data_IF_373236603072
#
_entry.id   IF_373236603072
#
_cell.length_a   1.000
_cell.length_b   1.000
_cell.length_c   1.000
_cell.angle_alpha   90.00
_cell.angle_beta   90.00
_cell.angle_gamma   90.00
#
_symmetry.space_group_name_H-M   'P 1'
#
loop_
_entity.id
_entity.type
_entity.pdbx_description
1 polymer ?
#
# COMPACT_ATOMS: atom_id res chain seq x y z
N UNK A 1 -2.62 19.93 -19.84
CA UNK A 1 -3.32 20.57 -18.79
C UNK A 1 -4.43 21.11 -18.60
N UNK A 2 -5.02 21.49 -17.16
CA UNK A 2 -6.86 21.54 -17.43
C UNK A 2 -6.81 22.60 -16.52
N UNK A 3 -7.37 23.92 -16.06
CA UNK A 3 -7.71 24.50 -15.00
C UNK A 3 -9.26 23.87 -14.49
N UNK A 4 -8.66 23.31 -13.20
CA UNK A 4 -9.49 22.51 -12.79
C UNK A 4 -9.93 23.24 -10.96
N UNK A 5 -10.85 22.33 -10.59
CA UNK A 5 -11.09 22.60 -9.08
C UNK A 5 -11.60 21.41 -8.64
N UNK A 6 -10.94 20.98 -7.53
CA UNK A 6 -10.91 20.27 -6.24
C UNK A 6 -12.20 20.44 -5.57
N UNK A 7 -13.04 19.54 -5.63
CA UNK A 7 -14.06 19.87 -4.04
C UNK A 7 -13.56 18.97 -3.12
N UNK A 8 -12.92 19.46 -2.12
CA UNK A 8 -11.92 19.05 -1.04
C UNK A 8 -13.39 18.42 0.45
N UNK A 9 -12.63 17.59 0.66
CA UNK A 9 -13.20 16.57 1.82
C UNK A 9 -14.07 17.91 3.03
N UNK A 10 -13.18 19.12 2.81
CA UNK A 10 -14.14 20.36 3.92
C UNK A 10 -14.62 20.87 2.92
N UNK A 11 -15.80 20.43 2.25
CA UNK A 11 -16.72 20.76 1.42
C UNK A 11 -16.27 22.24 0.67
N UNK A 12 -14.80 22.56 0.74
CA UNK A 12 -14.03 23.63 0.03
C UNK A 12 -13.66 22.87 -1.23
N UNK A 13 -14.11 24.20 -2.58
CA UNK A 13 -13.56 24.26 -3.49
C UNK A 13 -12.12 24.86 -3.61
N UNK A 14 -10.83 23.75 -3.99
CA UNK A 14 -10.19 24.36 -4.05
C UNK A 14 -9.24 24.14 -5.49
N UNK A 15 -8.58 25.23 -6.00
CA UNK A 15 -7.87 25.88 -7.38
C UNK A 15 -6.70 24.55 -7.98
N UNK A 16 -6.72 24.01 -8.47
CA UNK A 16 -6.08 22.86 -8.81
C UNK A 16 -5.83 22.91 -11.02
N UNK A 17 -4.45 22.22 -10.85
CA UNK A 17 -4.09 22.02 -12.23
C UNK A 17 -4.20 20.79 -12.78
N UNK A 18 -5.35 20.33 -13.85
CA UNK A 18 -5.41 18.48 -13.84
C UNK A 18 -4.54 18.79 -15.31
N UNK A 19 -3.21 17.93 -14.88
CA UNK A 19 -2.52 17.25 -16.27
C UNK A 19 -2.84 15.66 -16.52
N UNK A 20 -3.24 15.77 -17.55
CA UNK A 20 -3.28 14.14 -17.95
C UNK A 20 -2.27 13.69 -18.67
N UNK A 21 -1.69 12.90 -18.30
CA UNK A 21 -0.36 12.19 -18.45
C UNK A 21 -0.12 10.98 -19.08
N UNK A 22 0.83 10.51 -19.75
CA UNK A 22 0.97 9.12 -20.74
C UNK A 22 0.20 7.75 -18.80
N UNK A 23 0.42 8.01 -18.50
CA UNK A 23 0.41 7.05 -16.96
C UNK A 23 -0.76 7.47 -15.98
N UNK A 24 -1.18 8.80 -15.96
CA UNK A 24 -2.81 8.91 -15.15
C UNK A 24 -3.26 10.35 -14.97
N UNK A 25 -3.53 11.13 -14.37
CA UNK A 25 -3.19 12.27 -13.79
C UNK A 25 -3.00 12.53 -12.88
N UNK A 26 -2.01 13.43 -12.78
CA UNK A 26 -1.82 14.58 -11.88
C UNK A 26 -2.15 16.05 -11.12
N UNK A 27 -2.65 15.93 -10.08
CA UNK A 27 -3.18 16.93 -9.84
C UNK A 27 -1.94 18.20 -9.18
N UNK A 28 -2.26 19.35 -9.71
CA UNK A 28 -1.01 20.24 -9.35
C UNK A 28 -1.64 21.54 -8.80
N UNK A 29 -0.44 22.22 -7.87
CA UNK A 29 -0.91 23.47 -7.53
C UNK A 29 -0.47 24.56 -8.45
N UNK A 30 -1.73 25.16 -8.51
CA UNK A 30 -1.80 26.41 -9.63
C UNK A 30 -0.15 27.08 -9.44
N UNK A 31 -0.24 27.75 -7.89
CA UNK A 31 0.77 28.36 -7.59
C UNK A 31 2.22 28.08 -7.36
N UNK A 32 2.65 26.99 -6.90
CA UNK A 32 4.07 26.27 -6.62
C UNK A 32 4.40 25.65 -7.50
N UNK A 33 3.24 24.91 -8.38
CA UNK A 33 3.33 23.79 -9.98
C UNK A 33 4.29 22.44 -9.22
N UNK A 34 3.74 22.27 -7.93
CA UNK A 34 4.22 20.93 -7.24
C UNK A 34 3.22 20.13 -7.12
N UNK A 35 3.33 18.65 -7.84
CA UNK A 35 2.27 17.05 -7.69
C UNK A 35 2.18 17.07 -6.28
N UNK A 36 0.42 17.52 -5.96
CA UNK A 36 -0.16 17.21 -4.37
C UNK A 36 -0.90 15.71 -4.65
N UNK A 37 -0.93 15.35 -5.68
CA UNK A 37 -1.12 14.19 -5.55
C UNK A 37 -1.67 13.19 -7.56
N UNK A 38 -1.01 11.78 -7.55
CA UNK A 38 -1.34 11.48 -8.74
C UNK A 38 -2.19 10.40 -8.98
N UNK A 39 -3.03 10.03 -9.74
CA UNK A 39 -4.00 9.46 -9.96
C UNK A 39 -3.92 8.04 -11.20
N UNK A 40 -2.87 6.84 -10.94
CA UNK A 40 -2.38 6.07 -11.81
C UNK A 40 -3.58 5.50 -12.36
N UNK A 41 -3.36 5.32 -13.90
CA UNK A 41 -4.97 4.94 -14.69
C UNK A 41 -5.10 3.29 -14.25
N UNK A 42 -4.22 2.39 -13.89
CA UNK A 42 -4.30 1.22 -13.76
C UNK A 42 -5.31 0.91 -12.45
N UNK A 43 -5.57 2.00 -11.34
CA UNK A 43 -6.46 2.46 -10.68
C UNK A 43 -7.72 2.84 -10.74
N UNK A 44 -8.00 3.34 -11.70
CA UNK A 44 -8.91 4.35 -12.25
C UNK A 44 -10.16 3.30 -12.89
N UNK A 45 -10.95 3.16 -11.97
CA UNK A 45 -12.37 1.99 -12.49
C UNK A 45 -12.83 2.93 -13.70
N UNK A 46 -13.06 4.14 -13.74
CA UNK A 46 -13.80 4.99 -14.74
C UNK A 46 -14.26 6.35 -14.20
N UNK A 47 -15.09 7.22 -15.02
CA UNK A 47 -15.86 8.44 -15.00
C UNK A 47 -16.91 8.52 -14.69
N UNK A 48 -17.47 9.08 -13.91
CA UNK A 48 -19.06 9.63 -14.11
C UNK A 48 -19.30 11.58 -13.83
N UNK A 49 -19.88 11.76 -14.39
CA UNK A 49 -19.92 13.53 -14.62
C UNK A 49 -21.24 13.53 -13.56
N UNK A 50 -21.39 15.02 -13.06
CA UNK A 50 -22.58 14.95 -12.07
C UNK A 50 -23.59 16.18 -12.85
N UNK A 51 -24.90 15.85 -12.65
CA UNK A 51 -25.71 16.39 -13.08
C UNK A 51 -26.18 18.08 -12.96
N UNK A 52 -26.18 18.10 -11.68
CA UNK A 52 -26.67 19.46 -10.76
C UNK A 52 -25.39 20.10 -10.33
N UNK A 53 -23.89 19.73 -10.67
CA UNK A 53 -22.79 20.24 -10.07
C UNK A 53 -21.59 20.86 -11.89
N UNK A 54 -22.06 22.53 -11.82
CA UNK A 54 -21.60 22.57 -13.08
C UNK A 54 -20.22 22.16 -13.56
N UNK A 55 -19.77 21.33 -14.62
CA UNK A 55 -18.34 21.25 -14.94
C UNK A 55 -17.95 19.93 -14.59
N UNK A 56 -18.62 19.37 -13.30
CA UNK A 56 -18.65 18.57 -12.18
C UNK A 56 -18.14 16.94 -12.73
N UNK A 57 -17.06 16.30 -12.37
CA UNK A 57 -17.15 14.97 -12.57
C UNK A 57 -16.54 14.35 -12.05
N UNK A 58 -16.51 13.02 -11.53
CA UNK A 58 -15.56 12.01 -10.48
C UNK A 58 -14.69 11.53 -11.34
N UNK A 59 -13.20 11.31 -10.81
CA UNK A 59 -12.46 9.74 -11.05
C UNK A 59 -12.45 8.90 -9.98
N UNK A 60 -13.26 7.99 -10.53
CA UNK A 60 -13.94 6.75 -9.40
C UNK A 60 -12.23 5.85 -9.39
N UNK A 61 -11.66 5.89 -7.97
CA UNK A 61 -10.34 5.56 -8.20
C UNK A 61 -10.36 4.41 -7.16
N UNK A 62 -8.94 3.27 -6.80
CA UNK A 62 -8.71 2.91 -6.17
C UNK A 62 -9.64 1.39 -5.73
N UNK A 63 -10.10 1.16 -6.59
CA UNK A 63 -10.47 -0.44 -6.38
C UNK A 63 -11.85 -0.63 -5.68
N UNK A 64 -12.06 0.22 -4.47
CA UNK A 64 -13.53 0.01 -4.21
C UNK A 64 -14.32 1.61 -4.30
N UNK A 65 -14.23 1.92 -5.45
CA UNK A 65 -14.88 2.70 -6.25
C UNK A 65 -15.04 4.08 -5.32
N UNK A 66 -13.97 4.32 -5.28
CA UNK A 66 -13.88 6.12 -4.46
C UNK A 66 -14.12 7.00 -5.05
N UNK A 67 -15.65 8.17 -4.57
CA UNK A 67 -15.06 8.95 -6.21
C UNK A 67 -14.29 10.14 -5.75
N UNK A 68 -13.82 10.96 -6.55
CA UNK A 68 -12.84 11.75 -6.46
C UNK A 68 -13.11 13.02 -7.42
N UNK A 69 -14.11 14.05 -6.73
CA UNK A 69 -15.24 15.46 -7.39
C UNK A 69 -14.06 16.16 -8.02
N UNK A 70 -14.05 16.77 -9.55
CA UNK A 70 -13.37 17.88 -9.58
C UNK A 70 -14.14 18.37 -10.34
N UNK A 71 -13.81 20.14 -11.09
CA UNK A 71 -14.64 20.85 -11.66
C UNK A 71 -13.78 21.53 -13.03
N UNK A 72 -14.45 21.72 -14.00
CA UNK A 72 -13.36 22.05 -14.95
C UNK A 72 -14.84 22.63 -16.24
N UNK A 73 -14.54 23.79 -16.80
CA UNK A 73 -14.86 24.04 -18.41
C UNK A 73 -15.06 23.02 -19.25
N UNK A 74 -13.50 22.75 -18.99
CA UNK A 74 -12.95 21.31 -20.07
C UNK A 74 -13.09 20.12 -19.60
N UNK A 75 -14.02 20.00 -18.96
CA UNK A 75 -14.58 18.49 -18.30
C UNK A 75 -14.53 17.21 -19.80
N UNK A 76 -14.97 17.55 -20.91
CA UNK A 76 -15.15 16.41 -21.49
C UNK A 76 -13.60 16.11 -22.74
N UNK A 77 -13.04 17.05 -23.09
CA UNK A 77 -11.95 17.00 -23.30
C UNK A 77 -10.79 16.56 -22.43
N UNK A 78 -10.84 16.33 -20.85
CA UNK A 78 -9.74 15.85 -19.88
C UNK A 78 -10.30 14.57 -19.91
N UNK A 79 -11.43 14.12 -20.18
CA UNK A 79 -11.94 12.41 -19.86
C UNK A 79 -11.88 11.65 -21.45
N UNK A 80 -11.85 12.94 -22.15
CA UNK A 80 -11.31 11.96 -23.88
C UNK A 80 -10.03 12.07 -23.89
N UNK A 81 -9.03 12.53 -23.43
CA UNK A 81 -7.95 12.78 -23.06
C UNK A 81 -7.39 11.47 -22.03
N UNK A 82 -7.75 11.59 -20.93
CA UNK A 82 -7.61 10.36 -20.25
C UNK A 82 -7.87 8.94 -21.22
N UNK A 83 -8.91 8.92 -21.39
CA UNK A 83 -9.40 7.51 -21.63
C UNK A 83 -8.28 6.94 -23.43
N UNK A 84 -7.88 8.38 -23.85
CA UNK A 84 -6.90 7.84 -25.39
C UNK A 84 -5.56 7.66 -24.53
N UNK A 85 -5.39 8.37 -23.82
CA UNK A 85 -3.85 7.86 -22.85
C UNK A 85 -3.60 6.68 -22.10
N UNK A 86 -4.76 6.46 -21.71
CA UNK A 86 -5.01 4.91 -20.92
C UNK A 86 -5.27 3.52 -21.88
N UNK A 87 -5.41 3.83 -22.88
CA UNK A 87 -5.56 3.11 -24.10
C UNK A 87 -4.13 2.90 -25.09
N UNK A 88 -3.35 4.23 -25.57
CA UNK A 88 -2.57 3.99 -26.64
C UNK A 88 -1.10 3.56 -25.60
N UNK A 89 -1.38 4.14 -24.26
CA UNK A 89 0.20 4.10 -23.18
C UNK A 89 0.02 2.88 -22.50
N UNK A 90 -1.03 2.40 -21.52
CA UNK A 90 -0.87 1.63 -20.76
C UNK A 90 -1.78 0.42 -21.61
N UNK A 91 -2.33 0.64 -22.17
CA UNK A 91 -3.46 -0.42 -22.70
C UNK A 91 -4.75 -0.77 -22.23
N UNK A 92 -4.97 0.47 -21.03
CA UNK A 92 -6.18 0.22 -20.43
C UNK A 92 -8.02 0.76 -21.14
N UNK A 93 -8.58 0.34 -20.89
CA UNK A 93 -9.87 0.80 -21.38
C UNK A 93 -10.63 1.78 -20.17
N UNK A 94 -10.74 2.69 -20.52
CA UNK A 94 -11.51 3.45 -19.51
C UNK A 94 -12.85 4.00 -20.18
N UNK A 95 -13.72 4.08 -18.87
CA UNK A 95 -15.42 4.52 -19.70
C UNK A 95 -15.77 5.77 -18.64
N UNK A 96 -16.72 6.53 -19.36
CA UNK A 96 -17.57 7.08 -18.05
C UNK A 96 -18.96 6.67 -18.16
N UNK A 97 -19.43 6.56 -17.08
CA UNK A 97 -20.82 6.02 -16.57
C UNK A 97 -22.05 6.63 -17.15
N UNK A 98 -22.99 6.11 -17.48
CA UNK A 98 -24.09 6.54 -18.16
C UNK A 98 -25.09 7.43 -17.63
N UNK A 99 -25.61 7.30 -16.43
CA UNK A 99 -26.02 7.58 -15.52
C UNK A 99 -24.90 8.86 -14.62
N UNK A 100 -25.94 10.08 -14.40
CA UNK A 100 -25.04 10.99 -13.91
C UNK A 100 -25.50 10.75 -12.35
N UNK A 101 -24.49 11.07 -12.02
CA UNK A 101 -24.80 11.35 -10.22
C UNK A 101 -25.28 12.80 -9.32
N UNK A 102 -26.07 13.33 -8.70
CA UNK A 102 -26.42 14.38 -8.49
C UNK A 102 -25.47 14.47 -7.27
N UNK A 103 -25.03 15.33 -6.81
CA UNK A 103 -23.93 16.21 -6.03
C UNK A 103 -24.49 15.48 -4.58
N UNK A 104 -25.74 15.60 -3.86
CA UNK A 104 -25.63 14.35 -2.46
C UNK A 104 -25.71 12.95 -2.98
N UNK A 105 -25.91 12.23 -3.80
CA UNK A 105 -25.85 10.92 -4.12
C UNK A 105 -24.10 11.07 -4.32
N UNK A 106 -23.30 11.94 -4.62
CA UNK A 106 -21.73 12.23 -4.94
C UNK A 106 -21.55 11.86 -3.50
N UNK A 107 -22.39 12.57 -2.52
CA UNK A 107 -21.66 12.53 -0.94
C UNK A 107 -21.63 11.28 -0.34
N UNK A 108 -23.10 10.64 -0.29
CA UNK A 108 -23.34 9.56 0.24
C UNK A 108 -22.19 8.53 -0.06
N UNK A 109 -21.86 8.62 -1.37
CA UNK A 109 -21.10 7.29 -1.71
C UNK A 109 -19.54 7.85 -2.23
N UNK A 110 -19.19 9.11 -1.57
CA UNK A 110 -17.61 9.78 -1.88
C UNK A 110 -16.42 8.58 -1.55
N UNK A 111 -16.92 7.92 -0.81
CA UNK A 111 -15.70 6.72 -0.39
C UNK A 111 -16.36 5.07 -0.71
N UNK A 112 -16.85 5.13 -1.34
CA UNK A 112 -17.45 3.84 -2.71
C UNK A 112 -17.93 3.00 -1.38
N UNK A 113 -17.85 1.72 -1.58
CA UNK A 113 -18.17 0.88 -0.53
C UNK A 113 -18.34 0.89 0.67
N UNK A 114 -17.00 1.62 1.05
CA UNK A 114 -17.06 1.94 2.40
C UNK A 114 -17.87 3.43 3.10
N UNK A 115 -18.88 3.39 2.13
CA UNK A 115 -19.23 4.74 2.86
C UNK A 115 -20.74 4.51 4.01
N UNK A 116 -20.94 3.61 4.19
CA UNK A 116 -21.46 2.82 5.28
C UNK A 116 -21.29 3.33 6.84
N UNK A 117 -22.19 3.64 7.42
CA UNK A 117 -21.39 4.25 8.98
C UNK A 117 -20.31 2.86 9.85
N UNK A 118 -20.80 1.54 9.27
CA UNK A 118 -20.04 0.54 9.89
C UNK A 118 -18.72 0.81 9.49
N UNK A 119 -18.06 1.18 8.21
CA UNK A 119 -17.12 1.82 8.18
C UNK A 119 -16.39 2.63 8.60
N UNK A 120 -16.84 3.58 8.79
CA UNK A 120 -16.50 4.95 9.13
C UNK A 120 -16.58 5.34 10.69
N UNK A 121 -17.11 3.94 11.59
CA UNK A 121 -17.45 4.32 13.30
C UNK A 121 -16.11 3.84 13.85
N UNK A 122 -15.79 4.78 14.19
CA UNK A 122 -13.93 4.52 15.02
C UNK A 122 -14.35 3.27 16.59
N UNK A 123 -13.01 2.00 16.46
CA UNK A 123 -13.02 1.59 17.13
C UNK A 123 -11.93 2.20 18.10
N UNK A 124 -10.96 2.64 17.50
CA UNK A 124 -9.82 3.61 17.99
C UNK A 124 -9.67 4.48 17.58
N UNK A 125 -8.87 5.78 17.97
CA UNK A 125 -8.37 6.70 17.64
C UNK A 125 -7.35 7.32 18.41
N UNK A 126 -6.15 7.60 17.50
CA UNK A 126 -4.75 8.24 17.64
C UNK A 126 -4.49 9.55 16.93
N UNK A 127 -4.11 10.23 17.76
CA UNK A 127 -3.60 11.87 17.51
C UNK A 127 -2.64 11.54 16.67
N UNK A 128 -2.43 11.95 15.44
CA UNK A 128 -0.94 11.88 14.56
C UNK A 128 -0.64 13.27 13.84
N UNK A 129 0.69 13.84 13.62
CA UNK A 129 1.03 14.63 12.62
C UNK A 129 1.24 14.34 11.17
N UNK A 130 0.20 14.34 10.38
CA UNK A 130 0.91 14.18 8.35
C UNK A 130 1.63 14.72 8.15
N UNK A 131 2.62 13.79 7.90
CA UNK A 131 3.90 14.26 6.67
C UNK A 131 3.11 13.72 5.12
N UNK A 132 3.05 15.15 4.72
CA UNK A 132 2.67 14.77 3.35
C UNK A 132 3.26 16.35 2.34
N UNK A 133 3.56 15.70 0.49
CA UNK A 133 3.79 17.23 0.24
C UNK A 133 2.39 18.37 -0.18
N UNK A 134 1.67 18.24 0.23
CA UNK A 134 0.33 19.37 0.36
C UNK A 134 0.95 19.74 1.02
N UNK A 135 1.46 20.25 2.04
CA UNK A 135 1.71 20.76 3.55
C UNK A 135 3.25 21.27 3.71
N UNK A 136 3.61 22.24 4.03
CA UNK A 136 5.08 22.34 4.27
C UNK A 136 5.30 21.68 5.68
N UNK A 137 4.31 22.04 6.84
CA UNK A 137 4.32 21.64 7.96
C UNK A 137 3.35 20.77 8.40
N UNK A 138 3.57 19.61 9.01
CA UNK A 138 2.67 18.34 9.38
C UNK A 138 1.50 18.83 9.77
N UNK A 139 0.60 18.24 9.62
CA UNK A 139 -1.28 18.73 9.88
C UNK A 139 -1.60 17.71 10.79
N UNK A 140 -1.85 17.81 12.08
CA UNK A 140 -2.49 17.37 12.93
C UNK A 140 -3.82 16.08 12.43
N UNK A 141 -3.96 15.42 12.43
CA UNK A 141 -5.34 14.18 12.27
C UNK A 141 -5.28 13.34 13.73
N UNK A 142 -6.81 12.79 13.06
CA UNK A 142 -7.15 12.01 14.01
C UNK A 142 -6.63 10.83 13.27
N UNK A 143 -5.93 9.86 13.74
CA UNK A 143 -6.08 8.55 12.59
C UNK A 143 -6.92 7.41 13.56
N UNK A 144 -8.35 7.28 12.75
CA UNK A 144 -8.93 5.70 13.80
C UNK A 144 -8.95 4.79 12.51
N UNK A 145 -8.75 3.77 13.45
CA UNK A 145 -9.58 2.69 13.27
C UNK A 145 -10.67 2.08 13.04
N UNK A 146 -11.28 1.60 12.34
CA UNK A 146 -12.54 0.87 12.29
C UNK A 146 -12.76 -1.00 12.02
N UNK A 147 -13.40 -1.96 12.02
CA UNK A 147 -12.97 -3.02 11.76
C UNK A 147 -12.50 -3.45 10.37
N UNK A 148 -12.53 -2.43 9.31
CA UNK A 148 -12.01 -2.52 8.06
C UNK A 148 -11.65 -1.58 7.43
N UNK A 149 -11.46 -0.62 8.00
CA UNK A 149 -10.40 0.61 7.36
C UNK A 149 -9.89 1.33 8.33
N UNK A 150 -8.75 2.24 7.71
CA UNK A 150 -8.41 3.64 8.70
C UNK A 150 -9.11 4.60 7.97
N UNK A 151 -9.15 5.47 8.41
CA UNK A 151 -10.12 6.91 8.40
C UNK A 151 -9.09 8.01 9.09
N UNK A 152 -8.62 8.67 8.22
CA UNK A 152 -8.24 9.96 8.77
C UNK A 152 -8.84 11.33 9.12
N UNK A 153 -9.43 11.59 10.55
CA UNK A 153 -10.61 13.18 10.62
C UNK A 153 -9.68 13.76 10.64
N UNK A 154 -10.32 14.87 10.21
CA UNK A 154 -9.74 16.40 10.91
C UNK A 154 -10.19 16.77 12.41
N UNK A 155 -9.58 16.93 13.14
CA UNK A 155 -9.82 16.75 14.72
C UNK A 155 -10.72 17.84 15.33
N UNK A 156 -10.63 19.19 14.34
CA UNK A 156 -11.53 20.18 14.26
C UNK A 156 -13.09 20.10 14.01
N UNK A 157 -12.98 19.73 13.38
CA UNK A 157 -14.82 19.11 12.63
C UNK A 157 -14.89 17.85 12.37
N UNK A 158 -14.19 17.06 13.00
CA UNK A 158 -14.33 15.25 13.01
C UNK A 158 -14.39 14.85 11.04
N UNK A 159 -14.88 15.76 10.54
CA UNK A 159 -15.08 15.55 9.02
C UNK A 159 -13.74 14.27 8.34
N UNK A 160 -14.07 13.64 7.48
CA UNK A 160 -13.13 12.52 7.38
C UNK A 160 -12.21 13.20 6.01
N UNK A 161 -11.03 13.24 6.06
CA UNK A 161 -10.21 13.80 4.90
C UNK A 161 -9.97 12.80 4.51
N UNK A 162 -9.59 11.50 4.69
CA UNK A 162 -9.43 10.03 3.74
C UNK A 162 -9.85 9.04 4.44
N UNK A 163 -10.47 7.84 3.54
CA UNK A 163 -10.48 6.74 4.14
C UNK A 163 -9.43 5.77 3.59
N UNK A 164 -8.82 4.85 3.84
CA UNK A 164 -8.15 3.66 3.06
C UNK A 164 -8.58 2.40 4.09
N UNK A 165 -9.30 1.54 3.17
CA UNK A 165 -9.05 -0.23 3.51
C UNK A 165 -7.81 -0.61 4.48
N UNK A 166 -7.92 -1.47 5.45
CA UNK A 166 -7.04 -2.05 6.20
C UNK A 166 -6.29 -3.08 5.41
N UNK A 167 -7.01 -4.02 4.64
CA UNK A 167 -6.73 -5.14 3.89
C UNK A 167 -5.78 -4.58 2.48
N UNK A 168 -5.74 -3.38 2.34
CA UNK A 168 -4.68 -3.12 1.22
C UNK A 168 -3.72 -2.37 1.94
N UNK A 169 -3.27 -2.60 3.34
CA UNK A 169 -1.84 -2.61 4.17
C UNK A 169 -0.86 -3.37 3.83
N UNK A 170 0.47 -2.69 3.03
CA UNK A 170 1.43 -3.87 2.60
C UNK A 170 2.05 -4.25 4.21
N UNK A 171 2.77 -2.77 4.41
CA UNK A 171 4.13 -2.90 5.49
C UNK A 171 3.43 -1.73 6.66
N UNK A 172 4.09 -1.48 7.80
CA UNK A 172 4.18 -0.82 8.79
C UNK A 172 5.67 -0.79 8.72
N UNK A 173 6.01 0.57 8.57
CA UNK A 173 7.47 1.09 8.78
C UNK A 173 8.10 1.86 10.00
N UNK A 174 8.80 1.35 10.85
CA UNK A 174 9.18 1.99 12.36
C UNK A 174 10.46 3.47 11.25
N UNK A 175 10.37 4.20 11.80
CA UNK A 175 11.48 4.51 11.36
C UNK A 175 12.79 4.68 12.97
N UNK A 176 13.87 4.32 12.58
CA UNK A 176 14.83 3.67 13.67
C UNK A 176 15.76 4.88 14.30
N UNK A 177 15.61 5.96 13.65
CA UNK A 177 16.34 7.43 14.06
C UNK A 177 14.97 8.07 15.04
N UNK A 178 14.11 8.24 14.66
CA UNK A 178 12.80 9.02 15.13
C UNK A 178 11.82 8.39 16.12
N UNK A 179 11.64 7.74 17.03
CA UNK A 179 11.01 7.03 17.61
C UNK A 179 9.61 7.51 17.87
N UNK A 180 8.88 8.54 17.13
CA UNK A 180 7.34 9.16 17.28
C UNK A 180 7.12 8.80 15.13
N UNK A 181 8.07 8.74 14.23
CA UNK A 181 7.97 8.71 12.79
C UNK A 181 7.47 7.19 12.78
N UNK A 182 6.56 7.13 11.58
CA UNK A 182 6.00 5.63 10.85
C UNK A 182 5.70 6.02 9.97
N UNK A 183 5.66 4.70 8.78
CA UNK A 183 5.28 4.83 7.51
C UNK A 183 3.96 3.61 7.27
N UNK A 184 2.59 4.17 6.74
CA UNK A 184 2.23 2.87 6.31
C UNK A 184 2.28 2.66 4.81
N UNK A 185 2.76 1.71 4.49
CA UNK A 185 3.06 1.02 2.71
C UNK A 185 1.61 0.60 2.50
N UNK A 186 1.26 0.74 1.08
CA UNK A 186 -0.05 0.25 0.47
C UNK A 186 0.32 -0.62 -0.57
N UNK A 187 -0.47 -1.78 -0.81
CA UNK A 187 -0.32 -2.22 -1.98
C UNK A 187 -0.41 -1.77 -3.10
N UNK A 188 -1.16 -0.98 -3.16
CA UNK A 188 -1.06 -0.15 -5.06
C UNK A 188 0.22 1.04 -4.84
N UNK A 189 0.76 0.70 -3.73
CA UNK A 189 2.02 1.29 -4.12
C UNK A 189 2.15 2.70 -3.48
N UNK A 190 1.31 3.10 -2.46
CA UNK A 190 1.05 4.21 -1.73
C UNK A 190 1.52 4.40 -0.79
N UNK A 191 2.26 5.26 0.11
CA UNK A 191 3.16 5.55 0.80
C UNK A 191 2.62 6.98 2.10
N UNK A 192 2.38 6.85 3.01
CA UNK A 192 1.84 8.18 4.64
C UNK A 192 2.97 7.64 5.48
N UNK A 193 3.34 8.70 5.30
CA UNK A 193 4.23 9.30 6.83
C UNK A 193 3.40 10.12 8.02
N UNK A 194 3.76 9.53 8.85
CA UNK A 194 3.21 10.32 10.04
C UNK A 194 3.83 10.30 11.42
N UNK A 195 4.28 11.06 12.41
CA UNK A 195 4.31 11.25 13.38
C UNK A 195 3.46 11.08 14.66
N UNK A 196 3.27 10.50 15.87
CA UNK A 196 3.10 10.02 17.03
C UNK A 196 3.83 9.87 18.10
N UNK A 197 3.49 10.67 19.81
CA UNK A 197 3.85 10.22 20.49
C UNK A 197 3.67 8.92 21.13
N UNK A 198 2.54 8.48 20.44
CA UNK A 198 1.97 6.89 20.69
C UNK A 198 1.82 5.86 19.79
N UNK A 199 2.98 6.29 19.04
CA UNK A 199 3.35 5.25 17.94
C UNK A 199 3.30 3.90 18.40
N UNK A 200 4.14 3.03 19.30
CA UNK A 200 4.03 1.75 19.19
C UNK A 200 2.80 1.16 19.19
N UNK A 201 1.94 1.94 20.36
CA UNK A 201 0.86 1.50 20.56
C UNK A 201 -0.38 1.76 19.42
N UNK A 202 -0.42 2.73 18.93
CA UNK A 202 -0.67 2.61 17.27
C UNK A 202 -0.91 1.60 16.03
N UNK A 203 0.81 1.23 16.17
CA UNK A 203 1.29 0.55 15.50
C UNK A 203 1.13 -0.88 16.07
N UNK A 204 0.99 -1.16 17.02
CA UNK A 204 0.27 -2.58 17.84
C UNK A 204 -0.97 -2.53 17.11
N UNK A 205 -1.99 -1.41 17.84
CA UNK A 205 -3.61 -1.46 17.31
C UNK A 205 -3.87 -1.86 15.52
N UNK A 206 -2.87 -0.84 15.24
CA UNK A 206 -2.83 -1.36 13.47
C UNK A 206 -2.97 -2.34 12.56
N UNK A 207 -1.81 -3.11 13.80
CA UNK A 207 -1.25 -4.56 13.15
C UNK A 207 -2.28 -5.52 13.25
N UNK A 208 -2.94 -5.03 14.45
CA UNK A 208 -4.34 -6.41 14.71
C UNK A 208 -5.17 -5.68 14.18
N UNK A 209 -5.43 -4.27 13.87
CA UNK A 209 -6.43 -4.53 13.22
C UNK A 209 -6.78 -5.05 11.25
N UNK A 210 -5.25 -4.62 11.16
CA UNK A 210 -5.03 -4.91 9.35
C UNK A 210 -5.14 -7.06 9.26
N UNK A 211 -5.02 -7.35 10.53
CA UNK A 211 -4.95 -9.20 10.51
C UNK A 211 -6.42 -9.36 10.80
N UNK A 212 -7.42 -8.55 11.86
CA UNK A 212 -8.77 -8.43 11.86
C UNK A 212 -9.37 -8.75 10.57
N UNK A 213 -9.30 -7.76 9.93
CA UNK A 213 -9.78 -7.40 8.66
C UNK A 213 -9.25 -8.78 7.43
N UNK A 214 -8.54 -9.89 7.83
CA UNK A 214 -8.26 -10.48 7.20
C UNK A 214 -7.01 -10.54 6.46
N UNK A 215 -6.18 -9.31 6.63
CA UNK A 215 -4.68 -9.65 5.86
C UNK A 215 -3.44 -9.67 7.14
N UNK A 216 -3.54 -11.37 6.51
CA UNK A 216 -2.67 -11.30 7.84
C UNK A 216 -0.71 -11.23 6.86
N UNK A 217 -0.66 -11.34 6.20
CA UNK A 217 0.91 -10.46 5.33
C UNK A 217 1.36 -9.28 5.77
N UNK A 218 0.71 -9.02 6.66
CA UNK A 218 0.93 -6.95 7.12
C UNK A 218 2.56 -7.41 8.19
N UNK A 219 3.92 -6.82 8.22
CA UNK A 219 4.02 -7.01 8.97
C UNK A 219 4.96 -5.66 9.76
N UNK A 220 5.11 -5.37 10.50
CA UNK A 220 6.46 -4.32 11.26
C UNK A 220 7.76 -4.51 10.43
N UNK A 221 8.20 -3.61 10.28
CA UNK A 221 9.74 -3.52 9.93
C UNK A 221 10.60 -1.97 9.95
N UNK A 222 12.10 -1.71 10.23
CA UNK A 222 12.67 -1.01 9.95
C UNK A 222 13.00 -0.03 8.53
N UNK A 223 13.04 -0.64 7.70
CA UNK A 223 13.31 -0.29 6.60
C UNK A 223 11.96 -0.14 5.23
N UNK A 224 11.96 0.96 4.55
CA UNK A 224 10.71 0.78 3.39
C UNK A 224 11.03 -0.04 2.08
N UNK A 225 9.68 -0.48 1.66
CA UNK A 225 10.11 -1.51 0.58
C UNK A 225 10.52 -1.07 -0.52
N UNK A 226 11.65 -1.62 -0.96
CA UNK A 226 12.22 -1.66 -2.47
C UNK A 226 11.86 -2.16 -3.18
N UNK A 227 11.03 -1.20 -3.70
CA UNK A 227 10.14 -2.24 -4.98
C UNK A 227 11.06 -2.88 -6.23
N UNK A 228 12.19 -2.36 -6.90
CA UNK A 228 12.90 -2.61 -7.62
C UNK A 228 13.47 -4.32 -6.56
N UNK A 229 13.53 -4.58 -5.82
CA UNK A 229 13.35 -6.38 -5.35
C UNK A 229 12.30 -6.65 -5.33
N UNK A 230 11.20 -6.53 -5.84
CA UNK A 230 10.18 -7.57 -6.17
C UNK A 230 10.13 -7.66 -7.53
N UNK A 231 9.72 -9.21 -7.81
CA UNK A 231 9.04 -9.82 -9.18
C UNK A 231 7.97 -9.60 -9.33
N UNK A 232 6.90 -8.99 -8.97
CA UNK A 232 5.81 -8.88 -9.08
C UNK A 232 5.43 -7.77 -8.36
N UNK A 233 3.91 -7.35 -8.94
CA UNK A 233 3.13 -6.38 -7.75
C UNK A 233 3.25 -6.70 -6.27
N UNK A 234 2.73 -5.56 -5.53
CA UNK A 234 2.79 -5.77 -4.39
C UNK A 234 1.70 -6.30 -3.70
N UNK A 235 0.53 -6.15 -4.56
CA UNK A 235 -0.55 -6.84 -4.12
C UNK A 235 -1.04 -8.52 -4.84
N UNK A 236 0.29 -9.08 -5.21
CA UNK A 236 0.12 -10.40 -6.05
C UNK A 236 1.15 -11.10 -5.34
N UNK A 237 1.40 -12.55 -4.91
CA UNK A 237 2.22 -13.61 -4.24
C UNK A 237 3.05 -13.77 -5.85
N UNK A 238 4.36 -14.12 -5.59
CA UNK A 238 5.36 -14.49 -6.74
C UNK A 238 4.94 -15.87 -6.81
N UNK A 239 5.14 -16.31 -7.97
CA UNK A 239 5.02 -17.75 -8.21
C UNK A 239 5.84 -18.59 -8.08
N UNK A 240 5.46 -19.72 -7.71
CA UNK A 240 6.11 -21.18 -7.60
C UNK A 240 7.81 -21.32 -7.92
N UNK A 241 8.59 -20.90 -9.29
CA UNK A 241 9.90 -20.48 -9.64
C UNK A 241 10.24 -19.73 -8.49
N UNK A 242 10.19 -18.95 -8.94
CA UNK A 242 10.22 -17.38 -8.24
C UNK A 242 10.10 -17.63 -6.56
N UNK A 243 9.60 -18.24 -5.78
CA UNK A 243 9.89 -18.63 -4.40
C UNK A 243 10.73 -19.39 -4.32
N UNK A 244 11.35 -20.47 -4.68
CA UNK A 244 12.09 -21.47 -5.06
C UNK A 244 13.30 -20.92 -5.34
N UNK A 245 13.50 -20.05 -6.16
CA UNK A 245 14.90 -19.20 -6.64
C UNK A 245 15.15 -18.46 -4.94
N UNK A 246 14.40 -17.77 -4.87
CA UNK A 246 14.59 -16.67 -3.39
C UNK A 246 14.87 -17.79 -2.33
N UNK A 247 14.45 -18.95 -2.45
CA UNK A 247 14.81 -20.25 -1.51
C UNK A 247 16.47 -20.10 -1.49
N UNK A 248 16.79 -20.55 -2.68
CA UNK A 248 18.15 -20.83 -3.33
C UNK A 248 19.02 -19.99 -3.01
N UNK A 249 18.54 -18.45 -2.84
CA UNK A 249 19.53 -17.38 -3.24
C UNK A 249 19.75 -17.08 -1.65
N UNK A 250 19.08 -17.45 -0.50
CA UNK A 250 19.35 -17.71 0.56
C UNK A 250 20.36 -18.29 1.25
N UNK A 251 20.58 -19.41 0.41
CA UNK A 251 21.40 -20.74 0.51
C UNK A 251 22.64 -20.55 -0.20
N UNK A 252 22.59 -19.78 -1.61
CA UNK A 252 23.93 -18.89 -2.56
C UNK A 252 23.65 -18.15 -3.21
N UNK A 253 23.85 -16.93 -2.60
CA UNK A 253 23.67 -15.74 -2.79
C UNK A 253 24.51 -15.13 -4.63
N UNK A 254 23.66 -14.87 -5.39
CA UNK A 254 24.37 -14.83 -6.58
C UNK A 254 25.36 -13.96 -6.87
N UNK A 255 25.63 -13.15 -6.34
CA UNK A 255 26.34 -11.41 -6.29
C UNK A 255 27.20 -11.67 -5.04
N UNK A 256 27.36 -12.84 -4.60
CA UNK A 256 28.02 -12.82 -3.11
C UNK A 256 27.52 -12.06 -1.70
N UNK A 257 26.43 -11.48 -2.08
CA UNK A 257 25.71 -10.37 -0.58
C UNK A 257 24.43 -11.23 -0.28
N UNK A 258 24.97 -11.42 1.05
CA UNK A 258 23.63 -12.21 1.96
C UNK A 258 22.29 -11.53 2.44
N UNK A 259 23.03 -10.17 2.54
CA UNK A 259 22.30 -9.45 2.51
C UNK A 259 21.14 -8.69 1.84
N UNK A 260 21.55 -8.55 0.73
CA UNK A 260 20.72 -8.45 -0.54
C UNK A 260 19.50 -9.71 -0.97
N UNK A 261 20.50 -10.82 -0.91
CA UNK A 261 19.82 -12.25 -0.83
C UNK A 261 18.63 -11.45 0.43
N UNK A 262 18.53 -11.54 1.13
CA UNK A 262 17.69 -11.54 2.65
C UNK A 262 16.87 -10.67 2.28
N UNK A 263 17.04 -9.33 2.12
CA UNK A 263 16.41 -8.06 1.36
C UNK A 263 15.47 -8.58 0.19
N UNK A 264 15.84 -9.39 -0.70
CA UNK A 264 14.64 -10.16 -1.60
C UNK A 264 13.74 -10.83 -1.48
N UNK A 265 14.26 -11.38 -0.68
CA UNK A 265 13.52 -12.79 -0.23
C UNK A 265 12.12 -12.08 0.68
N UNK A 266 12.68 -11.33 1.55
CA UNK A 266 11.49 -10.81 2.18
C UNK A 266 10.87 -9.92 1.40
N UNK A 267 11.47 -9.18 0.77
CA UNK A 267 10.50 -8.57 -0.53
C UNK A 267 9.55 -9.38 -1.28
N UNK A 268 9.88 -10.34 -1.59
CA UNK A 268 8.82 -11.54 -2.47
C UNK A 268 7.71 -12.76 -1.83
N UNK A 269 8.56 -13.01 -0.77
CA UNK A 269 8.24 -13.95 0.02
C UNK A 269 6.91 -13.53 1.01
N UNK A 270 5.35 -13.48 0.82
CA UNK A 270 4.39 -13.44 1.90
C UNK A 270 4.93 -13.65 3.41
N UNK A 271 4.50 -12.69 4.38
CA UNK A 271 4.71 -12.84 5.97
C UNK A 271 4.03 -13.74 6.76
N UNK A 272 3.10 -14.67 5.66
CA UNK A 272 2.12 -15.74 6.02
C UNK A 272 3.40 -16.98 5.61
N UNK A 273 3.79 -17.03 4.52
CA UNK A 273 5.15 -17.90 5.13
C UNK A 273 5.04 -17.90 3.49
N UNK A 274 5.96 -19.23 3.02
CA UNK A 274 6.46 -20.16 1.48
C UNK A 274 4.98 -20.59 1.37
N UNK A 275 4.37 -20.28 0.05
CA UNK A 275 3.28 -20.68 -0.21
C UNK A 275 3.06 -22.21 -0.90
N UNK A 276 4.31 -22.12 -1.86
CA UNK A 276 4.57 -23.27 -2.64
C UNK A 276 5.77 -24.19 -1.92
N UNK A 277 5.21 -24.67 -0.30
CA UNK A 277 6.22 -25.24 0.11
C UNK A 277 6.07 -26.76 0.44
N UNK A 278 4.86 -27.37 -0.70
CA UNK A 278 5.30 -28.64 -0.81
C UNK A 278 5.58 -29.29 -1.75
N UNK A 279 6.17 -30.26 -2.04
CA UNK A 279 6.75 -31.38 -3.07
C UNK A 279 5.80 -31.45 -3.87
N UNK A 280 5.33 -31.47 -5.01
CA UNK A 280 4.68 -32.18 -5.64
C UNK A 280 5.01 -33.38 -6.34
N UNK A 281 4.40 -34.75 -6.23
CA UNK A 281 5.04 -36.37 -6.51
C UNK A 281 5.65 -36.67 -8.07
N UNK A 282 6.67 -36.26 -8.29
CA UNK A 282 7.07 -36.34 -9.49
C UNK A 282 8.63 -36.77 -9.83
N UNK A 283 8.80 -37.28 -10.85
CA UNK A 283 10.40 -37.43 -11.12
C UNK A 283 11.60 -36.51 -11.43
N UNK A 284 10.75 -35.15 -11.71
CA UNK A 284 11.62 -34.32 -11.83
C UNK A 284 11.59 -33.10 -10.55
N UNK A 285 10.31 -33.34 -9.20
CA UNK A 285 9.51 -32.88 -8.33
C UNK A 285 11.33 -31.87 -7.60
N UNK A 286 11.42 -30.93 -7.20
CA UNK A 286 11.97 -29.74 -6.47
C UNK A 286 11.91 -30.23 -5.27
N UNK A 287 13.02 -31.02 -4.36
CA UNK A 287 12.56 -31.05 -2.97
C UNK A 287 12.30 -29.81 -2.23
N UNK A 288 11.44 -29.42 -1.56
CA UNK A 288 11.36 -28.02 -1.42
C UNK A 288 11.32 -27.95 0.18
N UNK A 289 11.43 -28.60 0.89
CA UNK A 289 11.57 -29.43 2.25
C UNK A 289 13.41 -29.13 2.37
N UNK A 290 13.94 -29.52 1.35
CA UNK A 290 15.65 -29.58 1.61
C UNK A 290 15.86 -27.91 1.65
N UNK A 291 15.03 -26.89 -0.18
CA UNK A 291 15.67 -26.37 0.25
C UNK A 291 14.90 -24.91 1.43
N UNK A 292 14.02 -25.73 1.96
CA UNK A 292 13.50 -24.13 3.13
C UNK A 292 14.86 -24.55 4.45
N UNK A 293 15.07 -25.99 4.54
CA UNK A 293 16.06 -26.59 5.39
C UNK A 293 17.78 -25.50 5.34
N UNK A 294 17.79 -25.52 3.84
CA UNK A 294 19.05 -25.22 3.27
C UNK A 294 19.20 -23.10 3.99
N UNK A 295 17.97 -22.69 3.57
CA UNK A 295 17.88 -21.30 3.34
C UNK A 295 17.76 -21.01 5.40
N UNK A 296 17.21 -22.05 5.92
CA UNK A 296 16.93 -21.87 7.66
C UNK A 296 18.52 -21.69 8.07
N UNK A 297 19.79 -22.78 7.58
CA UNK A 297 20.52 -23.21 8.39
C UNK A 297 21.82 -21.63 8.01
N UNK A 298 21.12 -21.48 6.06
CA UNK A 298 22.34 -20.61 6.04
C UNK A 298 21.77 -19.31 6.47
N UNK A 299 20.51 -18.67 6.66
CA UNK A 299 20.25 -17.75 7.90
C UNK A 299 20.79 -17.86 9.50
N UNK A 300 20.93 -19.08 10.18
CA UNK A 300 21.30 -19.02 11.09
C UNK A 300 22.96 -19.31 11.24
N UNK A 301 23.71 -19.62 10.34
CA UNK A 301 25.22 -19.61 9.83
C UNK A 301 25.93 -18.03 10.11
N UNK A 302 24.56 -17.06 9.71
CA UNK A 302 25.03 -15.56 9.87
C UNK A 302 24.88 -14.97 11.67
N UNK A 303 23.98 -15.68 12.28
CA UNK A 303 24.35 -15.39 13.74
C UNK A 303 25.43 -15.29 14.57
N UNK A 304 25.72 -13.94 15.04
CA UNK A 304 26.65 -13.22 15.64
C UNK A 304 27.48 -12.48 14.62
N UNK A 305 27.36 -12.81 13.50
CA UNK A 305 28.13 -11.48 12.73
C UNK A 305 27.88 -9.67 13.26
N UNK A 306 28.73 -8.99 14.02
CA UNK A 306 29.19 -8.42 14.34
C UNK A 306 29.42 -7.06 13.19
N UNK A 307 29.84 -7.21 12.19
CA UNK A 307 29.45 -6.67 11.11
C UNK A 307 27.98 -6.24 10.44
N UNK A 308 27.12 -6.46 11.05
CA UNK A 308 25.85 -6.73 10.02
C UNK A 308 24.55 -5.50 11.10
N UNK A 309 24.15 -4.49 10.13
CA UNK A 309 23.49 -3.24 10.66
C UNK A 309 22.28 -3.87 11.37
N UNK A 310 21.71 -3.00 12.29
CA UNK A 310 20.43 -3.53 13.10
C UNK A 310 19.61 -3.45 11.82
N UNK A 311 19.12 -2.83 10.88
CA UNK A 311 18.36 -3.47 9.34
C UNK A 311 18.32 -4.81 9.10
N UNK A 312 19.99 -5.00 8.59
CA UNK A 312 20.14 -6.11 8.04
C UNK A 312 19.47 -7.57 9.33
N UNK A 313 20.25 -7.10 10.64
CA UNK A 313 19.49 -8.28 11.55
C UNK A 313 18.53 -8.16 11.43
N UNK A 314 16.90 -7.40 11.31
CA UNK A 314 16.13 -7.40 11.70
C UNK A 314 15.33 -7.95 10.31
N UNK A 315 15.95 -7.95 9.22
CA UNK A 315 15.66 -8.43 7.90
C UNK A 315 15.97 -9.85 8.18
N UNK A 316 16.94 -10.59 8.80
CA UNK A 316 17.56 -12.07 9.01
C UNK A 316 16.17 -12.33 9.59
N UNK A 317 15.78 -11.75 10.85
CA UNK A 317 14.17 -12.19 11.43
C UNK A 317 12.96 -12.35 11.05
N UNK A 318 13.05 -11.14 9.90
CA UNK A 318 11.75 -11.58 9.12
C UNK A 318 12.27 -12.76 7.98
N UNK A 319 12.99 -12.79 7.82
CA UNK A 319 13.75 -14.10 6.57
C UNK A 319 12.81 -15.44 7.59
N UNK A 320 13.63 -15.59 8.80
CA UNK A 320 13.33 -16.31 9.43
C UNK A 320 11.66 -16.69 9.93
N UNK A 321 11.22 -15.97 10.16
CA UNK A 321 9.48 -15.63 10.72
C UNK A 321 8.77 -16.17 9.49
N UNK A 322 9.07 -15.97 7.84
CA UNK A 322 8.41 -16.17 7.07
C UNK A 322 8.71 -17.76 6.39
N UNK A 323 9.88 -18.15 7.01
CA UNK A 323 10.20 -19.71 6.58
C UNK A 323 9.38 -20.57 7.60
N UNK A 324 9.47 -20.15 8.82
CA UNK A 324 9.23 -20.85 10.34
C UNK A 324 7.21 -20.90 10.05
N UNK A 325 6.53 -19.97 9.34
CA UNK A 325 5.08 -19.80 9.01
C UNK A 325 4.54 -20.79 8.22
N UNK A 326 5.06 -21.48 7.49
CA UNK A 326 5.19 -22.65 6.40
C UNK A 326 5.32 -23.93 7.44
N UNK A 327 4.71 -25.41 7.27
CA UNK A 327 4.71 -26.01 7.73
C UNK A 327 6.15 -27.14 7.86
N UNK A 328 7.25 -27.10 6.41
CA UNK A 328 8.01 -27.39 6.58
C UNK A 328 9.17 -26.90 7.33
N UNK A 329 8.88 -25.71 7.05
CA UNK A 329 9.76 -24.52 8.10
C UNK A 329 9.80 -24.97 9.32
N UNK A 330 8.39 -24.79 10.20
CA UNK A 330 8.39 -24.86 11.16
C UNK A 330 8.94 -26.66 11.89
N UNK A 331 8.72 -27.16 10.90
CA UNK A 331 9.23 -28.87 11.25
C UNK A 331 10.65 -28.86 11.62
N UNK A 332 11.55 -28.08 10.38
CA UNK A 332 12.65 -27.65 9.91
C UNK A 332 13.35 -27.19 11.25
N UNK A 333 12.64 -26.38 11.58
CA UNK A 333 12.84 -25.21 12.78
C UNK A 333 13.02 -26.08 14.21
N UNK A 334 12.29 -26.43 14.70
CA UNK A 334 11.78 -28.03 15.78
C UNK A 334 12.97 -28.81 15.48
N UNK A 335 13.64 -29.03 14.51
CA UNK A 335 14.71 -30.35 14.22
C UNK A 335 16.14 -29.44 14.32
N UNK A 336 16.43 -28.18 14.65
CA UNK A 336 17.61 -27.53 14.26
C UNK A 336 18.60 -28.03 16.01
N UNK A 337 19.72 -27.79 15.54
CA UNK A 337 20.58 -28.72 16.91
C UNK A 337 20.74 -28.13 17.70
N UNK A 338 20.32 -27.74 19.43
CA UNK A 338 20.23 -27.09 20.17
C UNK A 338 21.74 -26.31 20.39
#
# INVERSE_FOLDING_TARGET
RYNSYKHHWSDSSKPVILEVTPGGFDQINPTTNTILCSYDYRYIEGFVDLSDYPGGFCIIYGGFSRLHLFASEQREDIIKSAIEHAGNYIGISLRTRKEPLEFEQYLSLRFGKYSSDEYITSLAEFVVQKISPRHVEPVKRILALTETCLVERDPATYNIATLKPLGEVFALVCDSENPQLFTIEFIKGQIRKYSSTERDSLLASLLDGVRASGNRDVCVKMTPTEKGQRWGLLSMPVDEEVESLHLRFLAAPPNGNFADAVFRFNSNISYSGVLHAVTQDGLFSENKEKLINNAITALLSQEGDITASIAELESQFQAVRRLVASKAGFLAFTQLPK
#
